data_IF_206342280999
#
_entry.id   IF_206342280999
#
_cell.length_a   1.000
_cell.length_b   1.000
_cell.length_c   1.000
_cell.angle_alpha   90.00
_cell.angle_beta   90.00
_cell.angle_gamma   90.00
#
_symmetry.space_group_name_H-M   'P 1'
#
loop_
_entity.id
_entity.type
_entity.pdbx_description
1 polymer ?
#
# COMPACT_ATOMS: atom_id res chain seq x y z
N UNK A 1 -7.05 -15.92 20.13
CA UNK A 1 -6.48 -14.54 20.99
C UNK A 1 -5.72 -14.16 20.05
N UNK A 2 -4.93 -14.82 19.05
CA UNK A 2 -3.89 -14.64 18.09
C UNK A 2 -4.56 -14.49 16.72
N UNK A 3 -5.63 -15.16 16.30
CA UNK A 3 -6.28 -15.02 15.24
C UNK A 3 -6.88 -13.98 15.50
N UNK A 4 -7.53 -12.99 15.67
CA UNK A 4 -8.12 -11.55 16.02
C UNK A 4 -7.20 -10.81 15.61
N UNK A 5 -5.93 -10.82 16.12
CA UNK A 5 -4.81 -9.93 15.93
C UNK A 5 -4.28 -10.43 14.31
N UNK A 6 -3.88 -11.71 13.92
CA UNK A 6 -3.32 -12.15 12.93
C UNK A 6 -4.57 -10.92 11.79
N UNK A 7 -5.74 -11.57 12.06
CA UNK A 7 -7.05 -11.35 11.08
C UNK A 7 -7.04 -9.68 10.74
N UNK A 8 -6.56 -8.82 12.04
CA UNK A 8 -6.41 -7.48 11.94
C UNK A 8 -5.52 -6.92 11.16
N UNK A 9 -4.00 -7.45 11.55
CA UNK A 9 -3.18 -7.40 10.03
C UNK A 9 -3.62 -7.38 8.77
N UNK A 10 -4.38 -9.01 7.98
CA UNK A 10 -4.25 -8.91 7.28
C UNK A 10 -5.46 -7.60 6.61
N UNK A 11 -6.87 -7.58 7.32
CA UNK A 11 -7.63 -6.45 6.93
C UNK A 11 -6.44 -5.15 6.34
N UNK A 12 -5.18 -4.92 7.50
CA UNK A 12 -4.78 -3.34 7.29
C UNK A 12 -3.77 -3.38 5.62
N UNK A 13 -3.68 -5.18 5.22
CA UNK A 13 -2.54 -5.49 4.42
C UNK A 13 -3.46 -5.40 3.29
N UNK A 14 -4.71 -6.04 3.04
CA UNK A 14 -5.62 -5.25 2.17
C UNK A 14 -5.98 -4.17 1.64
N UNK A 15 -6.02 -3.34 2.88
CA UNK A 15 -6.38 -1.48 2.66
C UNK A 15 -4.83 -1.24 1.91
N UNK A 16 -3.94 -1.47 2.16
CA UNK A 16 -2.76 -1.27 1.74
C UNK A 16 -2.56 -1.54 0.41
N UNK A 17 -3.04 -2.85 0.18
CA UNK A 17 -2.84 -3.42 -1.71
C UNK A 17 -3.99 -2.64 -2.20
N UNK A 18 -5.60 -2.26 -1.52
CA UNK A 18 -6.16 -1.42 -2.42
C UNK A 18 -5.46 0.54 -2.92
N UNK A 19 -4.63 0.78 -1.66
CA UNK A 19 -4.35 1.81 -2.00
C UNK A 19 -3.33 1.92 -3.21
N UNK A 20 -2.37 0.95 -3.01
CA UNK A 20 -1.65 0.74 -3.94
C UNK A 20 -1.81 0.45 -5.33
N UNK A 21 -2.82 0.17 -5.90
CA UNK A 21 -3.49 -0.56 -7.00
C UNK A 21 -4.03 0.89 -7.06
N UNK A 22 -4.49 1.91 -6.45
CA UNK A 22 -5.16 3.02 -6.96
C UNK A 22 -3.88 3.89 -7.31
N UNK A 23 -2.95 3.89 -6.52
CA UNK A 23 -1.74 4.85 -7.48
C UNK A 23 -0.79 4.18 -8.16
N UNK A 24 -0.95 3.01 -8.37
CA UNK A 24 -0.31 2.27 -9.87
C UNK A 24 -1.63 2.23 -11.08
N UNK A 25 -2.81 2.62 -10.56
CA UNK A 25 -3.87 3.16 -11.85
C UNK A 25 -3.69 4.33 -12.09
N UNK A 26 -2.62 5.10 -11.07
CA UNK A 26 -3.23 6.91 -11.54
C UNK A 26 -1.64 7.08 -12.08
N UNK A 27 -0.69 6.17 -11.87
CA UNK A 27 0.54 6.14 -12.27
C UNK A 27 0.19 5.56 -13.83
N UNK A 28 -0.16 5.07 -14.43
CA UNK A 28 -0.69 4.10 -15.72
C UNK A 28 -1.52 5.06 -16.56
N UNK A 29 -2.34 5.35 -15.76
CA UNK A 29 -3.34 6.57 -16.66
C UNK A 29 -2.83 8.09 -17.00
N UNK A 30 -1.30 7.99 -16.49
CA UNK A 30 -0.58 8.91 -16.65
C UNK A 30 -1.01 10.82 -16.22
N UNK A 31 -2.20 10.12 -14.87
CA UNK A 31 -2.61 11.71 -13.94
C UNK A 31 -1.37 12.45 -13.36
N UNK A 32 -0.41 11.54 -13.43
CA UNK A 32 1.22 12.42 -12.56
C UNK A 32 1.49 13.65 -13.76
N UNK A 33 1.06 13.63 -15.07
CA UNK A 33 1.08 14.99 -16.00
C UNK A 33 0.24 15.68 -15.63
N UNK A 34 -1.34 15.63 -15.49
CA UNK A 34 -2.33 16.53 -14.94
C UNK A 34 -2.25 17.34 -14.05
N UNK A 35 -1.52 17.16 -12.76
CA UNK A 35 -1.49 17.96 -11.74
C UNK A 35 -0.49 18.96 -11.29
N UNK A 36 0.04 19.72 -12.38
CA UNK A 36 1.39 20.40 -13.26
C UNK A 36 1.05 21.59 -12.12
N UNK A 37 1.01 21.91 -10.89
CA UNK A 37 0.82 23.01 -9.91
C UNK A 37 1.31 22.46 -8.83
N UNK A 38 1.67 20.93 -8.27
CA UNK A 38 2.21 20.35 -7.03
C UNK A 38 2.65 18.97 -7.60
N UNK A 39 4.24 18.99 -7.81
CA UNK A 39 4.81 17.56 -8.20
C UNK A 39 3.90 16.39 -7.34
N UNK A 40 3.43 15.12 -7.75
CA UNK A 40 2.51 14.29 -6.60
C UNK A 40 3.48 13.60 -6.98
N UNK A 41 4.78 12.95 -6.20
CA UNK A 41 5.20 12.18 -5.46
C UNK A 41 4.59 10.23 -5.54
N UNK A 42 4.30 10.04 -6.72
CA UNK A 42 3.51 9.14 -6.87
C UNK A 42 4.34 7.62 -6.46
N UNK A 43 5.44 7.76 -7.58
CA UNK A 43 6.68 6.99 -7.16
C UNK A 43 6.77 6.66 -6.06
N UNK A 44 7.12 7.60 -4.60
CA UNK A 44 7.44 7.73 -3.15
C UNK A 44 6.44 7.39 -2.57
N UNK A 45 5.14 7.29 -2.90
CA UNK A 45 3.52 6.94 -2.27
C UNK A 45 3.93 5.42 -2.48
N UNK A 46 4.04 5.02 -3.72
CA UNK A 46 4.14 3.52 -4.41
C UNK A 46 5.33 2.74 -3.64
N UNK A 47 6.27 3.61 -3.36
CA UNK A 47 7.37 2.47 -2.77
C UNK A 47 6.99 2.54 -0.91
N UNK A 48 6.36 3.51 -0.30
CA UNK A 48 6.10 4.07 0.81
C UNK A 48 4.86 2.60 1.46
N UNK A 49 3.80 2.63 0.26
CA UNK A 49 2.84 1.48 0.53
C UNK A 49 3.07 -0.13 0.36
N UNK A 50 4.34 -0.33 -0.61
CA UNK A 50 4.94 -1.57 -0.54
C UNK A 50 5.36 -1.91 0.32
N UNK A 51 6.52 -0.89 0.90
CA UNK A 51 6.94 -1.57 2.58
C UNK A 51 6.09 -1.62 3.80
N UNK A 52 5.01 -1.19 3.90
CA UNK A 52 3.94 -0.96 4.44
C UNK A 52 3.66 -2.71 4.37
N UNK A 53 3.12 -3.02 2.95
CA UNK A 53 2.59 -4.05 3.18
C UNK A 53 3.89 -5.54 3.25
N UNK A 54 4.95 -5.24 2.69
CA UNK A 54 6.02 -5.88 3.04
C UNK A 54 6.43 -6.50 5.20
N UNK A 55 6.10 -5.31 5.28
CA UNK A 55 6.26 -5.26 6.89
C UNK A 55 5.21 -6.19 7.43
N UNK A 56 4.10 -5.33 6.94
CA UNK A 56 2.89 -6.14 7.73
C UNK A 56 2.78 -8.28 7.33
N UNK A 57 3.32 -7.86 6.20
CA UNK A 57 3.44 -9.84 5.49
C UNK A 57 4.22 -10.77 6.33
N UNK A 58 5.28 -9.70 7.22
CA UNK A 58 6.48 -10.10 7.65
C UNK A 58 5.88 -10.64 9.03
N UNK A 59 5.35 -9.62 9.47
CA UNK A 59 4.47 -9.90 11.18
C UNK A 59 3.47 -10.64 10.80
N UNK A 60 2.59 -10.70 10.28
CA UNK A 60 2.03 -11.70 9.91
C UNK A 60 2.77 -13.28 9.78
N UNK A 61 3.79 -13.58 8.65
CA UNK A 61 4.10 -14.81 8.54
C UNK A 61 5.01 -15.11 10.15
N UNK A 62 5.44 -14.55 10.81
CA UNK A 62 5.76 -14.19 12.22
C UNK A 62 4.90 -14.77 13.39
N UNK A 63 3.28 -14.67 13.54
CA UNK A 63 2.55 -15.18 13.88
C UNK A 63 1.89 -16.07 13.66
N UNK A 64 2.76 -17.31 12.45
CA UNK A 64 1.53 -18.38 12.12
C UNK A 64 2.43 -19.79 12.51
#
# INVERSE_FOLDING_TARGET
>A
MNDDFRLKLIKMRDEKVAHLNELLSMKTQGLSAKWVSEDVDIEGMIAREQLAIDNLDDTIARLS
#
